data_IF_171209382883
#
_entry.id   IF_171209382883
#
_cell.length_a   1.000
_cell.length_b   1.000
_cell.length_c   1.000
_cell.angle_alpha   90.00
_cell.angle_beta   90.00
_cell.angle_gamma   90.00
#
_symmetry.space_group_name_H-M   'P 1'
#
loop_
_entity.id
_entity.type
_entity.pdbx_description
1 polymer ?
#
# COMPACT_ATOMS: atom_id res chain seq x y z
N UNK A 1 -37.66 0.12 -43.53
CA UNK A 1 -38.10 -1.36 -43.21
C UNK A 1 -37.22 -2.26 -44.37
N UNK A 2 -36.18 -2.33 -43.75
CA UNK A 2 -35.51 -3.83 -44.24
C UNK A 2 -34.59 -4.35 -43.38
N UNK A 3 -34.59 -4.46 -41.70
CA UNK A 3 -34.02 -5.55 -40.84
C UNK A 3 -35.19 -6.58 -40.77
N UNK A 4 -36.00 -6.83 -41.07
CA UNK A 4 -36.64 -8.20 -40.13
C UNK A 4 -35.62 -9.23 -41.10
N UNK A 5 -35.54 -9.18 -42.48
CA UNK A 5 -35.17 -10.19 -43.20
C UNK A 5 -34.33 -10.78 -42.89
N UNK A 6 -32.58 -10.13 -42.31
CA UNK A 6 -31.60 -10.67 -41.91
C UNK A 6 -31.51 -11.30 -40.62
N UNK A 7 -32.67 -11.00 -39.65
CA UNK A 7 -33.29 -11.68 -38.01
C UNK A 7 -33.63 -12.99 -38.46
N UNK A 8 -34.67 -13.04 -39.34
CA UNK A 8 -35.42 -14.40 -40.18
C UNK A 8 -34.64 -15.30 -40.46
N UNK A 9 -33.06 -15.01 -41.25
CA UNK A 9 -32.09 -15.70 -42.09
C UNK A 9 -31.10 -16.05 -40.81
N UNK A 10 -31.36 -15.40 -40.15
CA UNK A 10 -29.69 -16.19 -38.84
C UNK A 10 -30.57 -17.39 -38.15
N UNK A 11 -32.08 -16.82 -38.09
CA UNK A 11 -32.77 -18.19 -37.25
C UNK A 11 -32.86 -19.22 -38.13
N UNK A 12 -32.82 -19.54 -39.36
CA UNK A 12 -32.44 -20.80 -40.30
C UNK A 12 -31.16 -21.43 -40.63
N UNK A 13 -29.90 -20.68 -39.94
CA UNK A 13 -28.67 -21.65 -39.94
C UNK A 13 -28.76 -22.70 -38.83
N UNK A 14 -28.60 -23.36 -39.43
CA UNK A 14 -28.55 -24.87 -38.65
C UNK A 14 -27.44 -24.76 -37.45
N UNK A 15 -28.23 -24.98 -36.15
CA UNK A 15 -27.31 -24.70 -35.05
C UNK A 15 -26.22 -25.92 -34.91
N UNK A 16 -24.78 -25.24 -35.15
CA UNK A 16 -23.55 -26.04 -35.13
C UNK A 16 -23.67 -25.79 -33.30
N UNK A 17 -23.90 -26.64 -33.29
CA UNK A 17 -24.11 -26.37 -31.41
C UNK A 17 -22.22 -26.73 -31.13
N UNK A 18 -21.70 -25.77 -30.12
CA UNK A 18 -20.15 -25.23 -29.89
C UNK A 18 -19.65 -24.64 -30.29
N UNK A 19 -20.11 -23.72 -31.67
CA UNK A 19 -19.43 -22.14 -32.12
C UNK A 19 -19.98 -21.23 -31.06
N UNK A 20 -20.88 -21.18 -30.49
CA UNK A 20 -21.38 -20.33 -29.65
C UNK A 20 -20.57 -20.86 -28.32
N UNK A 21 -20.72 -21.45 -27.61
CA UNK A 21 -19.78 -22.00 -26.53
C UNK A 21 -18.08 -21.91 -26.76
N UNK A 22 -17.63 -22.41 -28.26
CA UNK A 22 -16.60 -22.15 -27.97
C UNK A 22 -16.04 -20.37 -28.43
N UNK A 23 -16.85 -19.76 -28.66
CA UNK A 23 -17.02 -17.52 -28.81
C UNK A 23 -16.69 -17.55 -26.97
N UNK A 24 -17.78 -18.13 -26.55
CA UNK A 24 -17.93 -18.00 -24.97
C UNK A 24 -16.73 -18.64 -24.57
N UNK A 25 -16.07 -19.95 -24.36
CA UNK A 25 -14.91 -20.06 -23.46
C UNK A 25 -13.57 -19.59 -23.90
N UNK A 26 -13.60 -18.76 -25.77
CA UNK A 26 -12.58 -17.95 -25.77
C UNK A 26 -12.57 -16.59 -25.21
N UNK A 27 -14.02 -15.93 -25.02
CA UNK A 27 -14.56 -14.95 -24.30
C UNK A 27 -13.98 -14.51 -22.61
N UNK A 28 -14.50 -15.73 -22.15
CA UNK A 28 -14.60 -15.87 -20.60
C UNK A 28 -12.98 -16.02 -20.44
N UNK A 29 -12.08 -17.03 -21.05
CA UNK A 29 -10.76 -17.02 -21.08
C UNK A 29 -9.70 -16.04 -21.07
N UNK A 30 -10.34 -14.91 -22.48
CA UNK A 30 -9.44 -13.88 -22.28
C UNK A 30 -9.79 -12.55 -20.97
N UNK A 31 -10.76 -12.57 -20.29
CA UNK A 31 -10.96 -12.45 -19.44
C UNK A 31 -10.76 -12.34 -17.69
N UNK A 32 -10.87 -14.06 -17.99
CA UNK A 32 -10.03 -15.12 -16.75
C UNK A 32 -8.77 -15.34 -17.41
N UNK A 33 -8.16 -15.00 -18.10
CA UNK A 33 -6.64 -14.61 -18.61
C UNK A 33 -5.90 -12.85 -17.89
N UNK A 34 -7.00 -12.61 -18.11
CA UNK A 34 -6.51 -10.59 -17.76
C UNK A 34 -6.93 -10.55 -16.26
N UNK A 35 -7.55 -11.28 -15.58
CA UNK A 35 -8.19 -11.23 -14.12
C UNK A 35 -6.78 -12.29 -13.59
N UNK A 36 -6.07 -13.13 -14.03
CA UNK A 36 -5.47 -13.52 -13.59
C UNK A 36 -3.77 -12.90 -13.50
N UNK A 37 -3.80 -11.87 -14.98
CA UNK A 37 -2.98 -10.95 -15.28
C UNK A 37 -2.53 -10.18 -13.59
N UNK A 38 -3.86 -9.44 -13.67
CA UNK A 38 -3.78 -8.72 -12.64
C UNK A 38 -3.47 -9.17 -11.45
N UNK A 39 -3.51 -10.91 -11.33
CA UNK A 39 -3.41 -11.37 -10.33
C UNK A 39 -1.81 -12.12 -10.32
N UNK A 40 -1.53 -11.66 -11.89
CA UNK A 40 0.39 -11.94 -11.48
C UNK A 40 0.87 -10.60 -11.65
N UNK A 41 0.33 -9.61 -11.79
CA UNK A 41 0.88 -8.10 -11.16
C UNK A 41 1.04 -7.89 -10.02
N UNK A 42 -0.04 -8.58 -9.15
CA UNK A 42 0.14 -8.96 -7.64
C UNK A 42 1.17 -10.19 -7.63
N UNK A 43 1.46 -11.24 -8.18
CA UNK A 43 2.16 -12.28 -8.00
C UNK A 43 3.67 -12.47 -8.07
N UNK A 44 4.50 -11.33 -8.33
CA UNK A 44 6.18 -11.54 -8.16
C UNK A 44 6.66 -12.79 -7.66
N UNK A 45 7.01 -13.09 -8.61
CA UNK A 45 7.34 -14.72 -8.94
C UNK A 45 7.28 -15.99 -7.82
N UNK A 46 6.09 -16.88 -7.82
CA UNK A 46 6.26 -17.79 -7.26
C UNK A 46 6.71 -18.87 -8.28
N UNK A 47 7.76 -19.50 -8.42
CA UNK A 47 7.94 -20.69 -8.63
C UNK A 47 8.47 -21.83 -7.58
N UNK A 48 7.05 -22.48 -6.85
CA UNK A 48 6.85 -23.99 -6.95
C UNK A 48 5.89 -24.61 -6.33
N UNK A 49 5.07 -25.40 -6.68
CA UNK A 49 4.09 -26.40 -6.61
C UNK A 49 3.59 -27.37 -5.48
N UNK A 50 2.21 -26.77 -5.19
CA UNK A 50 1.86 -27.67 -3.95
C UNK A 50 0.12 -27.55 -3.79
N UNK A 51 -0.81 -28.34 -4.39
CA UNK A 51 -2.23 -28.30 -4.10
C UNK A 51 -2.56 -27.17 -3.80
N UNK A 52 -3.94 -26.99 -4.39
CA UNK A 52 -4.05 -25.76 -4.41
C UNK A 52 -5.72 -25.22 -2.73
N UNK A 53 -6.20 -24.38 -2.60
CA UNK A 53 -7.17 -23.61 -1.90
C UNK A 53 -7.66 -21.75 -2.40
N UNK A 54 -6.65 -21.20 -3.02
CA UNK A 54 -6.88 -20.07 -3.47
C UNK A 54 -6.24 -19.62 -4.47
N UNK A 55 -7.23 -18.65 -5.49
CA UNK A 55 -6.65 -17.91 -6.90
C UNK A 55 -6.91 -16.57 -6.33
N UNK A 56 -5.70 -15.93 -6.64
CA UNK A 56 -5.26 -14.45 -6.89
C UNK A 56 -6.45 -13.42 -7.18
N UNK A 57 -7.02 -14.36 -8.08
CA UNK A 57 -8.50 -13.59 -9.00
C UNK A 57 -9.88 -13.42 -8.40
N UNK A 58 -10.10 -13.78 -6.74
CA UNK A 58 -10.30 -13.54 -5.50
C UNK A 58 -10.69 -12.83 -5.04
N UNK A 59 -9.98 -11.83 -5.24
CA UNK A 59 -9.53 -10.52 -4.30
C UNK A 59 -9.97 -9.21 -4.81
N UNK A 60 -11.34 -9.22 -5.07
CA UNK A 60 -11.69 -7.69 -5.52
C UNK A 60 -12.40 -7.32 -4.13
N UNK A 61 -12.53 -7.34 -3.65
CA UNK A 61 -13.31 -7.65 -1.78
C UNK A 61 -11.54 -6.16 -1.58
N UNK A 62 -10.78 -6.27 -2.15
CA UNK A 62 -9.60 -5.54 -0.99
C UNK A 62 -9.92 -4.31 -1.15
N UNK A 63 -9.53 -3.76 0.29
CA UNK A 63 -9.67 -2.02 -0.25
C UNK A 63 -8.65 -1.16 -0.69
N UNK A 64 -7.77 -1.86 -1.71
CA UNK A 64 -7.23 -1.38 -2.50
C UNK A 64 -7.99 -1.35 -4.19
N UNK A 65 -9.02 -2.55 -4.38
CA UNK A 65 -10.04 -2.62 -5.70
C UNK A 65 -10.85 -1.60 -5.24
N UNK A 66 -11.01 -1.42 -4.02
CA UNK A 66 -12.30 -0.76 -3.66
C UNK A 66 -11.75 1.12 -4.04
N UNK A 67 -10.77 1.14 -3.28
CA UNK A 67 -10.24 2.09 -3.68
C UNK A 67 -9.98 2.71 -5.28
N UNK A 68 -9.40 1.90 -5.70
CA UNK A 68 -9.08 1.92 -7.51
C UNK A 68 -10.19 2.18 -7.99
N UNK A 69 -11.75 1.84 -7.56
CA UNK A 69 -12.86 2.03 -8.19
C UNK A 69 -13.24 3.46 -7.93
N UNK A 70 -13.05 3.64 -6.60
CA UNK A 70 -13.95 5.36 -6.44
C UNK A 70 -12.51 6.08 -7.13
N UNK A 71 -11.53 6.05 -7.46
CA UNK A 71 -10.92 6.69 -8.25
C UNK A 71 -11.06 6.72 -9.47
N UNK A 72 -11.30 5.11 -9.69
CA UNK A 72 -12.09 5.57 -11.51
C UNK A 72 -13.66 6.49 -11.81
N UNK A 73 -14.23 6.13 -10.69
CA UNK A 73 -15.42 7.30 -10.55
C UNK A 73 -14.85 8.75 -10.92
N UNK A 74 -14.53 9.02 -9.58
CA UNK A 74 -13.73 10.18 -9.63
C UNK A 74 -13.12 10.95 -11.10
N UNK A 75 -12.60 9.91 -11.43
CA UNK A 75 -11.59 10.33 -12.99
C UNK A 75 -12.31 10.33 -14.22
N UNK A 76 -13.81 9.54 -14.18
CA UNK A 76 -14.91 9.72 -15.15
C UNK A 76 -15.45 10.80 -14.94
N UNK A 77 -15.83 11.47 -13.50
CA UNK A 77 -16.24 12.59 -13.36
C UNK A 77 -15.34 13.55 -13.91
N UNK A 78 -14.26 13.86 -13.70
CA UNK A 78 -13.65 14.78 -13.78
C UNK A 78 -12.65 14.32 -15.88
N UNK A 79 -13.73 13.99 -16.14
CA UNK A 79 -12.95 13.57 -17.73
C UNK A 79 -11.66 13.05 -18.11
N UNK A 80 -10.72 12.74 -16.56
CA UNK A 80 -9.26 12.04 -17.10
C UNK A 80 -9.15 11.00 -17.41
N UNK A 81 -10.00 9.93 -18.03
CA UNK A 81 -10.12 8.87 -18.11
C UNK A 81 -10.07 9.38 -20.21
N UNK A 82 -9.09 8.45 -20.80
CA UNK A 82 -8.70 8.10 -22.15
C UNK A 82 -10.17 7.36 -22.55
N UNK A 83 -10.68 6.07 -22.02
CA UNK A 83 -11.32 5.16 -22.45
C UNK A 83 -12.92 5.84 -22.84
N UNK A 84 -13.06 6.74 -22.24
CA UNK A 84 -14.68 7.79 -22.40
C UNK A 84 -15.18 8.53 -21.59
N UNK A 85 -16.25 9.03 -22.03
CA UNK A 85 -16.53 10.49 -21.31
C UNK A 85 -17.64 9.73 -20.13
N UNK A 86 -18.14 10.48 -19.00
CA UNK A 86 -19.20 9.80 -17.76
C UNK A 86 -20.45 9.75 -18.51
N UNK A 87 -21.07 11.02 -19.38
CA UNK A 87 -22.21 10.42 -20.35
C UNK A 87 -22.09 9.47 -20.99
N UNK A 88 -20.99 8.90 -21.66
CA UNK A 88 -21.30 7.21 -22.46
C UNK A 88 -20.92 6.58 -21.41
N UNK A 89 -20.46 6.36 -20.42
CA UNK A 89 -20.68 5.20 -19.68
C UNK A 89 -21.50 5.13 -18.97
N UNK A 90 -22.51 6.44 -18.29
CA UNK A 90 -23.95 6.00 -17.89
C UNK A 90 -25.01 5.53 -18.89
N UNK A 91 -24.70 6.04 -20.15
CA UNK A 91 -25.56 5.43 -21.03
C UNK A 91 -25.21 4.13 -21.70
N UNK A 92 -24.12 3.43 -21.53
CA UNK A 92 -23.80 2.25 -22.52
C UNK A 92 -23.54 1.34 -20.84
N UNK A 93 -23.10 1.59 -19.87
CA UNK A 93 -23.24 0.50 -19.00
C UNK A 93 -24.73 0.92 -17.88
N UNK A 94 -25.49 1.92 -18.21
CA UNK A 94 -26.98 2.01 -17.01
C UNK A 94 -26.48 2.44 -15.53
N UNK A 95 -25.29 2.79 -15.17
CA UNK A 95 -25.12 3.06 -14.03
C UNK A 95 -25.82 4.26 -13.54
N UNK A 96 -25.83 4.82 -12.67
CA UNK A 96 -26.17 6.78 -12.53
C UNK A 96 -24.75 6.47 -11.10
N UNK A 97 -24.23 7.23 -11.71
CA UNK A 97 -23.07 7.87 -10.62
C UNK A 97 -23.31 9.39 -10.70
N UNK A 98 -24.42 9.80 -10.95
CA UNK A 98 -24.56 11.45 -10.91
C UNK A 98 -25.57 11.59 -9.74
N UNK A 99 -25.62 12.74 -8.92
CA UNK A 99 -26.41 12.47 -8.61
C UNK A 99 -27.88 13.73 -8.91
N UNK A 100 -28.20 14.45 -8.06
CA UNK A 100 -29.84 14.85 -8.51
C UNK A 100 -28.80 16.35 -8.78
N UNK A 101 -27.59 17.05 -8.27
CA UNK A 101 -27.01 18.52 -8.82
C UNK A 101 -26.58 18.34 -9.91
N UNK A 102 -25.95 17.08 -10.27
CA UNK A 102 -25.04 16.62 -11.78
C UNK A 102 -23.70 16.62 -10.95
N UNK A 103 -23.56 16.36 -10.26
CA UNK A 103 -22.36 16.02 -9.58
C UNK A 103 -21.92 14.79 -9.19
N UNK A 104 -20.93 14.09 -9.16
CA UNK A 104 -20.67 12.60 -8.70
C UNK A 104 -21.32 12.29 -7.11
N UNK A 105 -22.02 11.16 -6.87
CA UNK A 105 -22.34 10.61 -5.96
C UNK A 105 -21.59 10.90 -4.91
N UNK A 106 -21.90 10.55 -3.35
CA UNK A 106 -20.73 10.79 -2.59
C UNK A 106 -20.46 8.63 -2.48
N UNK A 107 -19.32 8.11 -1.96
CA UNK A 107 -18.36 7.18 -2.18
C UNK A 107 -19.81 6.31 -1.75
N UNK A 108 -20.25 6.47 -0.88
CA UNK A 108 -21.41 5.26 -0.09
C UNK A 108 -22.06 5.22 -1.19
N UNK A 109 -22.85 5.96 -1.80
CA UNK A 109 -23.97 5.98 -2.58
C UNK A 109 -23.50 5.41 -4.53
N UNK A 110 -22.05 5.33 -4.44
CA UNK A 110 -21.79 4.85 -5.81
C UNK A 110 -22.16 3.07 -5.76
N UNK A 111 -22.14 2.95 -7.27
CA UNK A 111 -22.20 1.15 -7.38
C UNK A 111 -20.83 0.84 -7.08
N UNK A 112 -20.83 -0.92 -5.95
CA UNK A 112 -19.97 -0.96 -5.68
C UNK A 112 -19.41 -2.18 -6.89
N UNK A 113 -18.05 -3.16 -6.71
CA UNK A 113 -16.84 -3.18 -7.71
C UNK A 113 -17.93 -4.44 -8.66
N UNK A 114 -18.82 -5.20 -7.43
CA UNK A 114 -19.26 -6.56 -8.41
C UNK A 114 -20.44 -6.06 -9.42
N UNK A 115 -20.87 -4.94 -9.14
CA UNK A 115 -21.66 -4.28 -10.16
C UNK A 115 -21.36 -3.62 -11.09
N UNK A 116 -20.22 -2.88 -10.98
CA UNK A 116 -19.64 -2.57 -12.13
C UNK A 116 -18.85 -3.36 -12.97
N UNK A 117 -18.11 -4.15 -12.58
CA UNK A 117 -17.66 -5.59 -13.21
C UNK A 117 -19.19 -6.08 -14.16
N UNK A 118 -20.30 -6.42 -13.59
CA UNK A 118 -21.40 -7.08 -14.32
C UNK A 118 -22.00 -6.02 -14.83
N UNK A 119 -21.61 -4.89 -15.22
CA UNK A 119 -22.30 -4.09 -16.04
C UNK A 119 -21.10 -3.62 -17.71
N UNK A 120 -19.72 -3.77 -17.18
CA UNK A 120 -18.80 -3.88 -18.15
C UNK A 120 -18.56 -5.34 -19.20
N UNK A 121 -18.88 -6.36 -18.36
CA UNK A 121 -19.53 -7.51 -19.45
C UNK A 121 -20.84 -7.54 -19.91
N UNK A 122 -21.16 -6.45 -20.09
CA UNK A 122 -22.31 -6.15 -21.29
C UNK A 122 -21.63 -4.91 -22.26
N UNK A 123 -20.74 -4.60 -22.24
CA UNK A 123 -19.95 -3.82 -23.28
C UNK A 123 -19.88 -4.35 -24.34
N UNK A 124 -19.19 -3.77 -25.73
CA UNK A 124 -18.34 -3.96 -26.88
C UNK A 124 -17.09 -4.54 -25.99
N UNK A 125 -16.54 -5.89 -26.88
CA UNK A 125 -14.82 -5.88 -26.35
C UNK A 125 -14.02 -4.91 -26.49
N UNK A 126 -14.10 -4.24 -27.34
CA UNK A 126 -13.39 -2.63 -27.25
C UNK A 126 -13.47 -1.81 -26.31
N UNK A 127 -14.70 -1.46 -25.79
CA UNK A 127 -15.02 -0.77 -24.88
C UNK A 127 -14.86 -1.32 -23.49
N UNK A 128 -14.53 -2.78 -23.42
CA UNK A 128 -14.39 -3.60 -22.25
C UNK A 128 -12.60 -3.35 -21.73
N UNK A 129 -12.40 -3.14 -23.10
CA UNK A 129 -10.58 -3.25 -22.92
C UNK A 129 -10.29 -2.21 -22.97
N UNK A 130 -10.86 -1.04 -22.99
CA UNK A 130 -10.25 0.39 -23.04
C UNK A 130 -10.28 0.72 -21.19
N UNK A 131 -11.75 0.54 -21.27
CA UNK A 131 -12.18 0.58 -19.45
C UNK A 131 -11.28 0.00 -18.57
N UNK A 132 -11.07 -1.66 -19.06
CA UNK A 132 -9.87 -2.33 -18.15
C UNK A 132 -9.02 -1.96 -17.85
N UNK A 133 -8.40 -1.44 -19.49
CA UNK A 133 -6.75 -0.76 -19.47
C UNK A 133 -6.60 0.63 -18.21
N UNK A 134 -7.92 1.46 -18.40
CA UNK A 134 -7.68 2.59 -17.23
C UNK A 134 -8.03 1.99 -16.25
N UNK A 135 -8.91 0.88 -15.57
CA UNK A 135 -8.90 0.75 -14.07
C UNK A 135 -7.67 -0.10 -13.65
N UNK A 136 -7.08 -1.24 -14.44
CA UNK A 136 -5.96 -1.60 -14.40
C UNK A 136 -4.78 -0.72 -13.95
N UNK A 137 -4.31 0.35 -14.62
CA UNK A 137 -3.94 1.60 -15.04
C UNK A 137 -3.49 2.00 -13.43
N UNK A 138 -4.90 2.27 -12.60
CA UNK A 138 -5.13 2.90 -11.45
C UNK A 138 -4.73 2.10 -10.11
N UNK A 139 -5.62 0.82 -10.42
CA UNK A 139 -5.03 0.01 -9.74
C UNK A 139 -3.97 -0.37 -9.49
N UNK A 140 -2.73 -0.74 -10.45
CA UNK A 140 -1.31 -0.90 -10.25
C UNK A 140 -0.70 0.53 -9.87
N UNK A 141 -0.96 1.34 -9.92
CA UNK A 141 -0.63 2.31 -9.02
C UNK A 141 -1.00 2.91 -8.07
N UNK A 142 -1.92 2.70 -7.46
CA UNK A 142 -2.59 2.13 -6.28
C UNK A 142 -1.06 1.22 -5.27
N UNK A 143 -1.25 -0.13 -6.00
CA UNK A 143 -0.74 -1.72 -5.48
C UNK A 143 0.81 -0.93 -5.37
N UNK A 144 1.25 -0.51 -6.30
CA UNK A 144 2.57 0.13 -5.85
C UNK A 144 2.78 1.16 -5.16
N UNK A 145 2.40 2.14 -5.12
CA UNK A 145 2.48 3.19 -4.07
C UNK A 145 2.25 2.23 -2.52
N UNK A 146 1.24 1.02 -1.94
CA UNK A 146 0.89 0.70 -1.48
C UNK A 146 1.91 -0.45 -0.92
N UNK A 147 2.44 -1.35 -1.99
CA UNK A 147 3.94 -2.07 -1.95
C UNK A 147 5.09 -0.74 -1.93
N UNK A 148 5.25 0.28 -2.19
CA UNK A 148 6.59 0.88 -1.24
C UNK A 148 6.07 1.19 0.07
N UNK A 149 4.97 1.45 0.76
CA UNK A 149 4.53 1.71 2.30
C UNK A 149 4.86 0.70 3.12
N UNK A 150 4.63 -0.56 2.19
CA UNK A 150 4.57 -2.01 3.62
C UNK A 150 3.16 -2.19 3.60
N UNK A 151 2.27 -1.71 2.93
CA UNK A 151 0.81 -1.72 3.46
C UNK A 151 0.05 -2.92 2.52
N UNK A 152 1.13 -3.48 1.86
CA UNK A 152 0.70 -4.58 0.97
C UNK A 152 0.58 -5.84 1.37
N UNK A 153 -0.14 -6.33 1.64
CA UNK A 153 -0.59 -8.21 1.53
C UNK A 153 0.09 -8.40 0.45
N UNK A 154 0.83 -9.22 0.80
CA UNK A 154 1.62 -10.29 -0.20
C UNK A 154 1.70 -11.49 0.31
N UNK A 155 0.58 -12.03 0.95
CA UNK A 155 -0.13 -13.50 1.49
C UNK A 155 1.57 -14.07 2.11
N UNK A 156 1.76 -15.49 2.26
CA UNK A 156 2.47 -16.28 2.62
C UNK A 156 3.83 -16.13 2.00
N UNK A 157 5.15 -15.70 2.52
CA UNK A 157 6.12 -15.30 2.47
C UNK A 157 7.38 -15.86 2.71
N UNK A 158 8.20 -16.68 1.84
CA UNK A 158 9.74 -17.35 2.99
C UNK A 158 10.60 -16.20 2.66
N UNK A 159 10.88 -16.27 4.03
CA UNK A 159 12.19 -15.30 4.27
C UNK A 159 13.44 -16.52 4.25
N UNK A 160 14.34 -16.55 3.70
CA UNK A 160 15.87 -16.91 3.89
C UNK A 160 16.80 -16.44 4.28
N UNK A 161 17.24 -16.09 5.74
CA UNK A 161 18.26 -15.68 6.01
C UNK A 161 19.30 -16.46 6.26
N UNK A 162 20.18 -15.63 5.63
CA UNK A 162 22.07 -16.09 5.63
C UNK A 162 22.23 -16.11 7.10
N UNK A 163 21.89 -15.15 8.06
CA UNK A 163 21.96 -14.77 9.63
C UNK A 163 20.88 -15.13 9.85
N UNK A 164 20.51 -15.31 11.01
CA UNK A 164 19.62 -15.04 11.86
C UNK A 164 19.41 -15.26 13.23
N UNK A 165 19.42 -14.27 13.87
CA UNK A 165 19.01 -14.19 15.25
C UNK A 165 17.82 -13.82 16.22
N UNK A 166 17.41 -14.42 16.77
CA UNK A 166 16.36 -14.45 17.97
C UNK A 166 16.73 -13.26 18.84
N UNK A 167 16.36 -12.43 18.81
CA UNK A 167 16.53 -10.64 19.75
C UNK A 167 15.91 -11.35 20.82
N UNK A 168 14.76 -11.59 20.75
CA UNK A 168 13.74 -11.46 21.83
C UNK A 168 11.92 -12.42 21.66
N UNK A 169 12.22 -13.25 22.44
CA UNK A 169 10.94 -14.66 22.34
C UNK A 169 10.06 -14.47 23.31
N UNK A 170 8.59 -14.31 23.65
CA UNK A 170 7.89 -13.76 24.15
C UNK A 170 6.45 -14.40 24.35
N UNK A 171 6.34 -15.49 25.04
CA UNK A 171 4.95 -16.19 24.97
C UNK A 171 3.31 -15.24 25.77
N UNK A 172 2.70 -14.81 24.36
CA UNK A 172 1.79 -13.76 24.91
C UNK A 172 0.53 -14.55 25.65
N UNK A 173 0.29 -15.72 24.91
CA UNK A 173 -0.89 -16.44 25.75
C UNK A 173 -0.40 -18.25 25.16
N UNK A 174 -1.06 -18.64 26.43
CA UNK A 174 -1.02 -20.31 26.20
C UNK A 174 -2.26 -20.63 26.60
N UNK A 175 -3.10 -21.08 25.91
CA UNK A 175 -4.29 -22.11 25.57
C UNK A 175 -4.61 -23.35 26.31
N UNK A 176 -5.44 -22.88 27.42
CA UNK A 176 -5.36 -23.83 28.83
C UNK A 176 -5.94 -25.23 28.65
N UNK A 177 -6.60 -25.80 27.09
CA UNK A 177 -7.07 -26.68 27.18
C UNK A 177 -6.15 -27.85 26.06
N UNK A 178 -5.61 -27.30 25.46
CA UNK A 178 -4.71 -27.65 24.30
C UNK A 178 -2.55 -27.46 25.11
N UNK A 179 -2.04 -26.35 25.59
CA UNK A 179 -0.88 -26.04 26.08
C UNK A 179 -0.36 -25.36 24.93
N UNK A 180 -1.07 -25.32 23.77
CA UNK A 180 -0.39 -24.81 22.83
C UNK A 180 -0.01 -23.01 23.05
N UNK A 181 0.83 -22.44 22.73
CA UNK A 181 1.24 -21.32 23.04
C UNK A 181 1.34 -20.37 21.41
N UNK A 182 1.17 -19.09 22.16
CA UNK A 182 1.47 -18.01 20.66
C UNK A 182 2.56 -17.11 21.65
N UNK A 183 3.35 -16.53 20.51
CA UNK A 183 4.48 -16.03 20.66
C UNK A 183 4.75 -14.90 20.09
N UNK A 184 5.03 -14.23 20.72
CA UNK A 184 6.06 -13.02 19.32
C UNK A 184 7.36 -13.07 19.76
N UNK A 185 8.02 -13.39 18.10
CA UNK A 185 9.50 -13.60 18.36
C UNK A 185 10.28 -12.57 17.06
N UNK A 186 10.83 -11.72 17.71
CA UNK A 186 11.22 -10.86 17.28
C UNK A 186 12.97 -11.19 16.72
N UNK A 187 13.43 -11.18 15.48
CA UNK A 187 14.77 -11.71 15.05
C UNK A 187 15.09 -10.45 14.20
N UNK A 188 16.69 -11.09 14.44
CA UNK A 188 17.43 -9.73 13.48
C UNK A 188 17.96 -10.76 12.40
N UNK A 189 17.81 -10.19 10.91
CA UNK A 189 17.88 -10.79 9.80
C UNK A 189 18.76 -10.49 8.72
N UNK A 190 19.80 -10.93 8.29
CA UNK A 190 20.80 -10.81 7.21
C UNK A 190 20.10 -11.55 6.29
N UNK A 191 19.41 -10.68 5.03
CA UNK A 191 18.73 -11.12 3.72
C UNK A 191 19.68 -10.84 2.44
N UNK A 192 19.91 -11.27 1.82
CA UNK A 192 20.52 -10.63 0.23
C UNK A 192 19.43 -9.62 -0.43
N UNK A 193 20.13 -8.36 -0.89
CA UNK A 193 19.49 -7.87 -1.49
C UNK A 193 19.28 -8.26 -2.99
N UNK A 194 17.87 -7.78 -3.60
CA UNK A 194 18.11 -8.50 -4.88
C UNK A 194 18.63 -6.52 -5.24
N UNK A 195 19.53 -6.43 -6.16
CA UNK A 195 20.22 -5.35 -6.79
C UNK A 195 19.98 -5.71 -8.17
N UNK A 196 19.36 -4.84 -9.45
CA UNK A 196 19.05 -5.09 -10.49
C UNK A 196 20.08 -4.51 -11.15
N UNK A 197 20.60 -5.35 -12.39
CA UNK A 197 22.12 -4.65 -12.97
C UNK A 197 21.73 -3.81 -14.36
N UNK A 198 22.62 -3.42 -14.64
CA UNK A 198 22.09 -1.89 -15.92
C UNK A 198 21.18 -3.23 -17.21
N UNK A 199 21.98 -3.84 -16.97
CA UNK A 199 21.60 -4.94 -18.37
C UNK A 199 20.03 -5.22 -17.96
N UNK A 200 19.58 -5.52 -17.00
CA UNK A 200 18.43 -6.31 -16.52
C UNK A 200 17.05 -4.94 -16.64
N UNK A 201 17.84 -3.88 -16.18
CA UNK A 201 17.23 -2.50 -16.22
C UNK A 201 16.28 -1.88 -17.08
N UNK A 202 17.61 -2.05 -17.95
CA UNK A 202 17.43 -1.96 -19.76
C UNK A 202 16.39 -2.75 -20.56
N UNK A 203 16.85 -4.25 -20.07
CA UNK A 203 16.34 -5.27 -20.61
C UNK A 203 14.49 -5.19 -20.38
N UNK A 204 14.14 -4.64 -18.92
CA UNK A 204 12.85 -4.34 -18.35
C UNK A 204 12.22 -3.25 -19.18
N UNK A 205 13.22 -2.19 -19.68
CA UNK A 205 12.67 -1.26 -19.94
C UNK A 205 12.15 -1.05 -21.67
N UNK A 206 12.22 -2.46 -22.20
CA UNK A 206 12.19 -2.52 -23.73
C UNK A 206 10.59 -2.57 -23.79
N UNK A 207 10.10 -1.75 -24.68
CA UNK A 207 8.64 -1.27 -25.30
C UNK A 207 8.20 -0.46 -24.42
N UNK A 208 8.32 0.20 -22.90
CA UNK A 208 7.80 1.27 -22.77
C UNK A 208 8.81 2.80 -23.19
N UNK A 209 8.19 4.04 -22.70
CA UNK A 209 8.45 5.29 -23.15
C UNK A 209 10.00 5.39 -21.59
N UNK A 210 11.03 5.41 -22.04
CA UNK A 210 11.70 5.68 -20.76
C UNK A 210 12.57 6.90 -21.03
N UNK A 211 13.63 7.10 -19.95
CA UNK A 211 14.97 7.80 -20.13
C UNK A 211 15.68 7.56 -19.13
N UNK A 212 17.04 7.60 -19.43
CA UNK A 212 18.30 7.17 -18.73
C UNK A 212 18.55 9.00 -18.10
N UNK A 213 18.73 8.58 -16.64
CA UNK A 213 18.69 10.10 -15.62
C UNK A 213 20.06 9.80 -14.47
N UNK A 214 19.94 11.31 -14.21
CA UNK A 214 21.49 11.03 -13.50
C UNK A 214 21.29 12.04 -12.78
N UNK A 215 21.07 12.14 -11.05
CA UNK A 215 20.84 13.10 -10.85
C UNK A 215 21.71 14.06 -10.03
N UNK A 216 22.05 15.49 -10.53
CA UNK A 216 22.98 16.01 -10.10
C UNK A 216 23.70 16.65 -9.03
N UNK A 217 22.26 16.55 -7.94
CA UNK A 217 22.60 16.47 -6.79
C UNK A 217 23.14 15.61 -5.69
N UNK A 218 22.68 14.31 -6.19
CA UNK A 218 23.34 12.63 -5.50
C UNK A 218 24.25 12.19 -6.29
N UNK A 219 24.17 12.53 -7.29
CA UNK A 219 25.61 11.98 -8.45
C UNK A 219 24.86 10.50 -8.65
N UNK A 220 23.73 10.05 -8.50
CA UNK A 220 23.08 8.60 -8.70
C UNK A 220 22.20 8.69 -9.65
N UNK A 221 22.18 7.14 -10.35
CA UNK A 221 21.36 7.00 -11.57
C UNK A 221 20.24 6.80 -11.22
N UNK A 222 19.45 6.89 -12.06
CA UNK A 222 17.57 6.02 -12.06
C UNK A 222 17.26 5.60 -13.88
N UNK A 223 17.13 4.77 -13.84
CA UNK A 223 16.14 4.58 -15.15
C UNK A 223 14.27 4.90 -15.20
N UNK A 224 13.79 6.43 -16.02
CA UNK A 224 12.75 7.10 -15.81
C UNK A 224 11.98 6.40 -16.42
N UNK A 225 10.50 5.63 -15.94
CA UNK A 225 9.73 5.14 -17.51
C UNK A 225 8.14 6.11 -16.86
N UNK A 226 7.81 6.68 -18.27
CA UNK A 226 7.02 7.62 -18.38
C UNK A 226 5.85 7.05 -18.97
N UNK A 227 4.50 7.44 -19.36
CA UNK A 227 3.32 7.26 -19.33
C UNK A 227 2.45 6.24 -18.42
N UNK A 228 3.33 6.51 -17.18
CA UNK A 228 2.00 6.25 -16.02
C UNK A 228 1.46 7.19 -15.36
N UNK A 229 -0.06 6.67 -14.75
CA UNK A 229 -0.26 7.63 -14.25
C UNK A 229 -0.55 7.34 -12.47
N UNK A 230 -0.51 7.95 -11.64
CA UNK A 230 -0.22 8.06 -9.85
C UNK A 230 -1.52 8.75 -9.41
N UNK A 231 -2.10 8.90 -8.53
CA UNK A 231 -3.49 9.68 -7.75
C UNK A 231 -2.20 10.48 -6.30
N UNK A 232 -2.68 11.55 -6.56
CA UNK A 232 -2.49 12.34 -5.15
C UNK A 232 -2.99 11.81 -3.99
N UNK A 233 -2.96 12.72 -2.82
CA UNK A 233 -3.76 12.67 -1.70
C UNK A 233 -4.92 12.80 -2.12
N UNK A 234 -5.78 13.91 -2.58
CA UNK A 234 -6.48 14.09 -3.03
C UNK A 234 -7.42 13.44 -4.07
N UNK A 235 -7.22 11.84 -4.41
CA UNK A 235 -7.35 11.01 -5.12
C UNK A 235 -7.75 11.82 -7.00
N UNK A 236 -6.84 12.54 -7.24
CA UNK A 236 -6.90 12.89 -8.25
C UNK A 236 -5.75 11.83 -9.31
N UNK A 237 -6.18 11.60 -10.50
CA UNK A 237 -5.28 11.59 -11.54
C UNK A 237 -4.09 12.02 -12.18
N UNK A 238 -3.00 11.96 -11.99
CA UNK A 238 -1.89 12.75 -12.53
C UNK A 238 -0.90 11.91 -13.46
N UNK A 239 -0.42 12.42 -14.56
CA UNK A 239 0.71 11.80 -14.63
C UNK A 239 1.85 11.73 -14.26
N UNK A 240 3.04 10.57 -13.98
CA UNK A 240 3.46 9.90 -13.17
C UNK A 240 4.84 9.34 -14.01
N UNK A 241 6.09 9.05 -13.12
CA UNK A 241 7.39 8.71 -13.71
C UNK A 241 7.79 7.51 -12.57
N UNK A 242 7.92 6.47 -12.93
CA UNK A 242 9.03 5.64 -12.47
C UNK A 242 10.02 5.63 -12.03
N UNK A 243 10.74 5.89 -11.76
CA UNK A 243 12.37 5.76 -11.14
C UNK A 243 12.64 4.38 -10.09
N UNK A 244 13.49 3.99 -11.50
CA UNK A 244 13.83 2.54 -10.99
C UNK A 244 15.48 3.16 -10.63
N UNK A 245 15.78 2.57 -9.69
CA UNK A 245 17.05 2.12 -9.60
C UNK A 245 17.94 1.03 -9.01
N UNK A 246 19.00 0.98 -8.69
CA UNK A 246 19.26 -0.71 -8.87
C UNK A 246 18.74 -1.70 -6.98
N UNK A 247 18.00 -0.68 -6.00
CA UNK A 247 17.34 -1.15 -4.74
C UNK A 247 16.08 -1.11 -4.62
N UNK A 248 16.10 -0.66 -5.83
CA UNK A 248 14.53 0.51 -5.01
C UNK A 248 13.91 0.58 -6.11
N UNK A 249 12.28 1.21 -6.16
CA UNK A 249 11.74 2.06 -7.11
C UNK A 249 11.05 2.93 -6.50
N UNK A 250 10.90 4.06 -7.09
CA UNK A 250 9.75 5.24 -6.87
C UNK A 250 8.83 5.81 -8.01
N UNK A 251 7.26 5.85 -8.15
CA UNK A 251 6.41 6.55 -8.44
C UNK A 251 6.29 7.97 -7.94
N UNK A 252 6.53 8.92 -8.68
CA UNK A 252 6.34 10.70 -8.51
C UNK A 252 5.36 11.48 -9.36
N UNK A 253 5.05 12.11 -8.83
CA UNK A 253 4.17 12.86 -10.20
C UNK A 253 5.28 13.57 -11.01
N UNK A 254 4.92 13.65 -12.55
CA UNK A 254 5.92 13.88 -13.57
C UNK A 254 6.06 15.51 -12.92
N UNK A 255 5.58 16.28 -12.79
CA UNK A 255 5.70 17.53 -12.03
C UNK A 255 6.80 18.15 -11.34
N UNK A 256 6.98 16.85 -10.39
CA UNK A 256 7.74 16.47 -9.52
C UNK A 256 9.27 16.18 -9.80
N UNK A 257 8.77 15.53 -10.83
CA UNK A 257 10.20 15.33 -11.51
C UNK A 257 10.86 16.20 -12.28
N UNK A 258 9.84 16.88 -13.04
CA UNK A 258 10.40 18.26 -14.22
C UNK A 258 11.26 19.25 -13.03
N UNK A 259 10.72 19.20 -11.91
CA UNK A 259 11.47 20.19 -11.19
C UNK A 259 12.70 19.89 -9.98
N UNK A 260 12.88 18.34 -10.41
CA UNK A 260 13.65 17.72 -9.56
C UNK A 260 15.31 17.74 -9.97
N UNK A 261 16.58 17.17 -9.95
CA UNK A 261 17.84 17.17 -10.11
C UNK A 261 18.43 16.17 -11.09
N UNK A 262 17.24 15.47 -11.95
CA UNK A 262 17.37 14.09 -12.61
C UNK A 262 17.82 14.98 -14.17
N UNK A 263 19.11 14.88 -14.46
CA UNK A 263 19.42 15.47 -15.84
C UNK A 263 19.33 13.92 -16.64
N UNK A 264 18.94 14.43 -17.97
CA UNK A 264 18.70 13.03 -18.69
C UNK A 264 20.19 13.11 -19.33
N UNK A 265 20.84 11.38 -19.72
CA UNK A 265 21.93 10.96 -20.23
C UNK A 265 22.23 10.26 -21.11
N UNK A 266 23.89 10.01 -21.43
CA UNK A 266 23.76 8.71 -22.63
C UNK A 266 24.02 7.47 -21.92
N UNK A 267 23.82 6.50 -22.38
CA UNK A 267 23.79 5.06 -21.32
C UNK A 267 24.98 4.75 -20.99
N UNK A 268 26.26 5.02 -22.23
CA UNK A 268 27.64 4.63 -21.01
C UNK A 268 27.58 5.43 -20.02
N UNK A 269 27.41 6.67 -19.90
CA UNK A 269 27.64 7.36 -18.24
C UNK A 269 26.58 6.84 -17.72
N UNK A 270 25.44 7.03 -17.73
CA UNK A 270 23.99 5.95 -16.66
C UNK A 270 24.73 4.69 -16.36
N UNK A 271 25.23 3.71 -17.80
CA UNK A 271 25.76 2.16 -16.75
C UNK A 271 26.67 2.33 -16.17
N UNK A 272 27.90 3.61 -16.15
CA UNK A 272 29.02 3.85 -15.81
C UNK A 272 28.65 4.45 -13.72
N UNK A 273 27.59 5.04 -13.58
CA UNK A 273 27.19 5.62 -11.93
C UNK A 273 26.48 4.15 -11.80
N UNK A 274 25.21 3.49 -12.68
CA UNK A 274 24.92 2.23 -11.98
C UNK A 274 25.88 1.42 -11.66
N UNK A 275 26.46 0.78 -12.61
CA UNK A 275 27.33 -0.59 -12.18
C UNK A 275 27.97 0.07 -10.94
N UNK A 276 28.72 1.17 -10.65
CA UNK A 276 29.54 1.72 -9.86
C UNK A 276 28.35 1.87 -8.00
N UNK A 277 27.79 1.84 -8.63
CA UNK A 277 26.27 2.16 -7.24
C UNK A 277 26.31 0.55 -6.61
N UNK A 278 26.01 -0.39 -7.73
CA UNK A 278 25.92 -1.65 -7.36
C UNK A 278 27.01 -2.34 -6.56
N UNK A 279 28.08 -2.22 -7.43
CA UNK A 279 29.48 -2.33 -6.56
C UNK A 279 29.44 -2.00 -5.68
N UNK A 280 29.46 -1.03 -5.02
CA UNK A 280 29.81 -0.24 -4.04
C UNK A 280 28.37 -0.83 -2.64
N UNK A 281 26.92 -1.41 -3.49
CA UNK A 281 26.36 -1.53 -1.98
C UNK A 281 26.88 -2.36 -1.81
N UNK A 282 26.37 -2.93 -0.55
CA UNK A 282 26.50 -4.53 0.25
C UNK A 282 25.18 -5.02 -0.23
N UNK A 283 26.27 -6.67 -0.51
CA UNK A 283 25.22 -7.32 -1.03
C UNK A 283 24.06 -8.12 0.18
N UNK A 284 24.23 -7.53 1.53
CA UNK A 284 23.52 -8.08 2.55
C UNK A 284 22.86 -6.72 2.76
N UNK A 285 21.02 -6.78 3.46
CA UNK A 285 20.82 -6.02 4.39
C UNK A 285 20.64 -6.49 5.85
N UNK A 286 20.93 -6.02 6.65
CA UNK A 286 19.92 -6.55 8.44
C UNK A 286 18.74 -6.02 8.13
N UNK A 287 17.67 -6.56 8.90
CA UNK A 287 16.26 -6.14 9.54
C UNK A 287 16.25 -6.69 10.54
N UNK A 288 15.02 -6.13 11.09
CA UNK A 288 14.15 -6.25 12.20
C UNK A 288 12.92 -7.12 11.99
N UNK A 289 12.50 -7.95 12.31
CA UNK A 289 11.40 -8.56 11.88
C UNK A 289 10.66 -9.26 13.76
N UNK A 290 9.19 -8.67 13.54
CA UNK A 290 8.35 -9.45 14.77
C UNK A 290 7.54 -10.38 14.19
N UNK A 291 7.54 -11.52 14.22
CA UNK A 291 6.17 -12.38 14.58
C UNK A 291 5.39 -12.96 15.35
N UNK A 292 3.96 -12.70 15.15
CA UNK A 292 3.27 -13.65 16.12
C UNK A 292 3.18 -15.12 15.52
N UNK A 293 3.54 -16.13 16.13
CA UNK A 293 3.56 -17.51 15.65
C UNK A 293 3.08 -18.19 16.80
N UNK A 294 2.35 -19.67 16.50
CA UNK A 294 2.11 -20.12 16.89
C UNK A 294 0.45 -20.41 16.81
N UNK A 295 -0.26 -20.48 18.07
CA UNK A 295 -1.65 -20.42 17.58
C UNK A 295 -2.62 -19.34 17.84
N UNK A 296 -2.50 -18.70 16.64
CA UNK A 296 -2.93 -17.33 16.28
C UNK A 296 -4.40 -17.60 16.20
N UNK A 297 -5.29 -18.41 15.89
CA UNK A 297 -6.92 -18.30 15.86
C UNK A 297 -7.76 -17.83 16.98
N UNK A 298 -7.42 -18.40 18.54
CA UNK A 298 -8.17 -17.81 19.45
C UNK A 298 -7.65 -15.78 19.92
N UNK A 299 -6.72 -15.75 19.19
CA UNK A 299 -6.39 -13.47 18.96
C UNK A 299 -6.35 -13.05 17.88
N UNK A 300 -7.39 -13.70 16.92
CA UNK A 300 -6.98 -13.44 15.70
C UNK A 300 -8.00 -11.85 15.16
N UNK A 301 -8.82 -11.48 15.84
CA UNK A 301 -9.66 -10.56 15.92
C UNK A 301 -9.04 -9.47 17.00
N UNK A 302 -7.75 -9.44 17.58
CA UNK A 302 -6.88 -8.65 17.93
C UNK A 302 -5.53 -8.32 17.31
N UNK A 303 -5.30 -8.89 16.63
CA UNK A 303 -4.29 -8.66 15.57
C UNK A 303 -4.50 -7.25 14.28
N UNK A 304 -3.58 -6.81 14.23
CA UNK A 304 -4.37 -5.68 13.17
C UNK A 304 -4.88 -6.64 11.86
N UNK A 305 -6.02 -5.41 11.41
CA UNK A 305 -6.00 -5.48 9.99
C UNK A 305 -5.73 -4.98 9.06
N UNK A 306 -4.99 -4.43 8.61
CA UNK A 306 -4.02 -3.48 7.81
C UNK A 306 -2.45 -4.41 7.45
N UNK A 307 -2.08 -4.17 6.48
CA UNK A 307 -0.46 -4.76 6.83
C UNK A 307 -0.67 -6.15 6.85
N UNK A 308 -1.60 -6.80 7.07
CA UNK A 308 -1.58 -8.53 7.43
C UNK A 308 -0.65 -9.28 6.09
N UNK A 309 0.69 -9.51 7.08
CA UNK A 309 1.33 -10.08 5.83
C UNK A 309 1.99 -11.69 6.82
N UNK A 310 1.84 -12.71 6.38
CA UNK A 310 2.36 -14.27 6.95
C UNK A 310 3.49 -14.30 6.20
N UNK A 311 4.39 -14.77 7.32
CA UNK A 311 5.94 -15.40 7.00
C UNK A 311 6.66 -16.04 7.53
N UNK A 312 7.17 -17.33 6.33
CA UNK A 312 7.70 -18.30 7.01
C UNK A 312 9.37 -17.80 7.20
N UNK A 313 9.72 -17.88 7.75
CA UNK A 313 11.32 -17.61 8.29
C UNK A 313 11.78 -18.83 8.41
N UNK A 314 13.05 -19.14 7.74
CA UNK A 314 14.02 -20.22 7.90
C UNK A 314 15.33 -19.83 8.51
N UNK A 315 15.70 -20.54 9.16
CA UNK A 315 17.01 -20.44 10.01
C UNK A 315 17.98 -21.31 9.31
N UNK A 316 19.54 -20.74 9.09
CA UNK A 316 20.38 -21.51 8.27
C UNK A 316 20.58 -23.02 9.40
N UNK A 317 20.40 -22.84 10.77
CA UNK A 317 20.54 -23.91 11.64
C UNK A 317 19.12 -25.22 11.08
N UNK A 318 18.29 -24.92 10.48
CA UNK A 318 17.12 -25.80 10.14
C UNK A 318 15.75 -25.59 10.59
N UNK A 319 15.50 -24.48 11.82
CA UNK A 319 14.61 -23.83 12.69
C UNK A 319 13.88 -22.95 11.47
N UNK A 320 12.56 -23.05 11.95
CA UNK A 320 11.44 -22.70 11.37
C UNK A 320 10.45 -21.95 12.05
N UNK A 321 9.76 -20.83 11.71
CA UNK A 321 8.86 -19.91 12.20
C UNK A 321 8.09 -19.77 11.15
N UNK A 322 6.62 -19.79 11.51
CA UNK A 322 5.31 -19.62 10.72
C UNK A 322 4.45 -18.95 11.63
N UNK A 323 4.23 -17.24 11.17
CA UNK A 323 3.65 -16.04 11.89
C UNK A 323 3.32 -15.27 11.23
N UNK A 324 2.48 -14.08 11.44
CA UNK A 324 1.98 -13.07 11.50
C UNK A 324 2.84 -12.02 11.33
N UNK A 325 3.07 -11.23 10.02
CA UNK A 325 4.59 -10.20 10.92
C UNK A 325 3.73 -8.98 11.16
N UNK A 326 3.96 -8.72 12.52
CA UNK A 326 4.21 -7.31 12.89
C UNK A 326 4.89 -6.01 13.11
N UNK A 327 4.82 -5.16 12.82
CA UNK A 327 5.74 -4.00 13.35
C UNK A 327 6.00 -3.71 14.62
N UNK A 328 6.55 -2.77 15.12
CA UNK A 328 6.88 -2.68 16.47
C UNK A 328 5.52 -2.02 17.25
N UNK A 329 4.90 -0.91 16.30
CA UNK A 329 3.76 -0.32 16.77
C UNK A 329 2.89 -1.64 17.18
N UNK A 330 2.51 -2.31 16.02
CA UNK A 330 1.35 -3.25 16.22
C UNK A 330 1.76 -4.49 17.21
N UNK A 331 3.27 -4.24 17.00
CA UNK A 331 3.09 -5.62 18.53
C UNK A 331 2.95 -5.36 20.17
N UNK A 332 3.48 -4.25 20.18
CA UNK A 332 2.58 -3.14 21.23
C UNK A 332 1.06 -2.97 21.64
N UNK A 333 0.35 -2.70 20.36
CA UNK A 333 -0.71 -2.59 20.41
C UNK A 333 -1.64 -3.79 20.84
N UNK A 334 -1.08 -5.24 20.38
CA UNK A 334 -1.33 -6.54 20.43
C UNK A 334 -1.20 -6.91 21.40
N UNK A 335 0.05 -6.25 23.13
CA UNK A 335 0.00 -6.49 24.06
C UNK A 335 -0.70 -5.93 24.91
N UNK A 336 -0.71 -4.72 24.87
CA UNK A 336 -1.91 -4.16 25.09
C UNK A 336 -3.59 -4.30 24.99
N UNK A 337 -3.94 -4.89 24.20
CA UNK A 337 -4.72 -5.76 23.49
C UNK A 337 -5.04 -6.96 24.76
N UNK A 338 -4.31 -7.58 24.31
CA UNK A 338 -4.29 -9.47 25.42
C UNK A 338 -3.89 -8.62 26.67
N UNK A 339 -3.51 -7.14 27.30
CA UNK A 339 -3.56 -7.08 28.73
C UNK A 339 -2.26 -7.48 29.09
N UNK A 340 -1.26 -7.67 28.36
CA UNK A 340 0.41 -8.34 28.78
C UNK A 340 1.10 -6.99 29.26
N UNK A 341 0.55 -6.07 28.68
CA UNK A 341 1.59 -4.73 29.03
C UNK A 341 -0.13 -3.60 29.37
N UNK A 342 0.87 -2.59 30.39
CA UNK A 342 -0.55 -1.13 30.40
C UNK A 342 0.06 -0.52 29.11
N UNK A 343 -1.19 0.24 29.09
CA UNK A 343 -1.25 0.95 27.58
C UNK A 343 0.22 2.30 27.65
N UNK A 344 -0.07 2.58 29.03
CA UNK A 344 1.34 3.87 29.17
C UNK A 344 2.92 3.08 29.09
N UNK A 345 3.13 1.74 29.54
CA UNK A 345 4.25 0.62 29.84
C UNK A 345 4.57 1.14 27.66
N UNK A 346 3.71 0.70 27.01
CA UNK A 346 3.54 -0.15 25.72
C UNK A 346 3.95 1.42 24.63
N UNK A 347 3.98 2.30 25.08
CA UNK A 347 4.26 3.35 24.73
C UNK A 347 5.06 4.02 25.36
N UNK A 348 5.76 4.29 26.25
CA UNK A 348 6.88 4.80 26.83
C UNK A 348 8.18 5.29 26.62
N UNK A 349 8.43 4.52 25.01
CA UNK A 349 9.51 5.09 24.69
C UNK A 349 9.55 6.34 23.41
N UNK A 350 9.90 7.92 23.30
CA UNK A 350 9.45 8.64 23.00
C UNK A 350 10.28 8.61 21.69
N UNK A 351 10.92 8.12 20.96
CA UNK A 351 11.37 8.13 19.54
C UNK A 351 10.38 7.28 18.73
N UNK A 352 9.98 5.91 19.04
CA UNK A 352 9.28 4.82 18.80
C UNK A 352 8.02 5.64 18.60
N UNK A 353 7.04 6.41 19.54
CA UNK A 353 6.08 6.99 19.57
C UNK A 353 6.34 8.31 18.89
N UNK A 354 6.91 9.20 18.44
CA UNK A 354 6.91 10.36 17.65
C UNK A 354 7.11 9.40 16.32
N UNK A 355 7.64 8.69 16.18
CA UNK A 355 7.91 8.13 14.65
C UNK A 355 6.27 7.42 14.01
N UNK A 356 5.93 6.88 15.43
CA UNK A 356 4.25 6.26 15.00
C UNK A 356 3.12 7.40 15.01
N UNK A 357 3.48 8.35 15.31
CA UNK A 357 2.55 9.65 15.48
C UNK A 357 2.95 10.10 14.05
N UNK A 358 3.64 10.40 13.40
CA UNK A 358 4.19 11.55 12.49
C UNK A 358 4.28 10.56 11.16
N UNK A 359 4.79 8.92 11.21
CA UNK A 359 4.81 8.25 10.09
C UNK A 359 3.42 8.24 9.73
N UNK A 360 2.59 7.33 10.80
CA UNK A 360 1.80 6.04 10.49
C UNK A 360 0.38 6.83 11.01
N UNK A 361 0.25 8.48 11.49
CA UNK A 361 -0.80 8.64 11.88
C UNK A 361 -2.01 8.54 13.22
N UNK A 362 -1.23 7.87 14.04
CA UNK A 362 -1.10 7.66 15.21
C UNK A 362 -1.81 8.56 15.98
N UNK A 363 -2.62 8.28 16.86
CA UNK A 363 -3.16 9.24 17.82
C UNK A 363 -3.56 8.97 19.14
N UNK A 364 -2.50 9.14 20.11
CA UNK A 364 -2.83 8.95 21.54
C UNK A 364 -3.46 10.06 22.14
N UNK A 365 -4.36 9.28 22.87
CA UNK A 365 -5.35 9.82 24.18
C UNK A 365 -4.19 9.62 24.97
N UNK A 366 -4.13 10.59 25.97
CA UNK A 366 -3.55 11.14 27.32
C UNK A 366 -4.01 11.23 28.43
N UNK A 367 -3.76 11.07 29.58
CA UNK A 367 -4.14 11.00 30.50
C UNK A 367 -4.52 12.93 30.72
N UNK A 368 -5.70 13.32 31.40
CA UNK A 368 -5.91 14.38 31.26
C UNK A 368 -6.58 15.12 30.50
N UNK A 369 -7.37 14.24 29.50
CA UNK A 369 -8.07 14.79 28.48
C UNK A 369 -7.51 15.11 27.15
N UNK A 370 -6.01 15.02 27.37
CA UNK A 370 -4.98 15.37 26.31
C UNK A 370 -5.15 14.77 25.32
N UNK A 371 -4.34 15.09 23.99
CA UNK A 371 -4.08 14.39 22.78
C UNK A 371 -2.66 14.63 22.23
N UNK A 372 -1.81 14.00 22.06
CA UNK A 372 -0.57 13.05 21.03
C UNK A 372 -1.24 13.08 20.01
N UNK A 373 -0.90 13.99 18.84
CA UNK A 373 -1.01 13.83 17.51
C UNK A 373 -0.16 14.20 16.34
N UNK A 374 0.10 14.03 15.15
CA UNK A 374 0.74 15.36 14.29
C UNK A 374 -0.15 16.20 13.82
N UNK A 375 -0.23 17.02 13.32
CA UNK A 375 -0.65 18.15 12.90
C UNK A 375 0.12 19.13 11.40
N UNK A 376 0.23 19.16 10.31
CA UNK A 376 0.36 20.30 9.76
C UNK A 376 0.97 21.59 9.72
N UNK A 377 1.96 22.38 9.86
CA UNK A 377 2.07 23.67 10.38
C UNK A 377 2.77 24.36 9.08
N UNK A 378 2.94 25.19 8.31
CA UNK A 378 3.50 25.70 7.27
C UNK A 378 4.29 24.82 6.10
N UNK A 379 3.32 24.01 6.14
CA UNK A 379 3.58 22.86 5.34
C UNK A 379 4.75 21.43 5.92
N UNK A 380 5.12 21.44 6.82
CA UNK A 380 5.81 20.55 8.01
C UNK A 380 5.03 19.59 9.13
N UNK A 381 4.91 18.68 8.83
CA UNK A 381 4.10 17.69 10.26
C UNK A 381 5.22 18.07 11.47
N UNK A 382 4.24 18.21 12.75
CA UNK A 382 4.66 18.23 13.87
C UNK A 382 4.05 16.98 14.80
N UNK A 383 4.94 17.22 15.83
CA UNK A 383 3.83 16.84 16.89
C UNK A 383 3.45 17.76 18.03
N UNK A 384 1.70 17.28 17.83
CA UNK A 384 0.97 18.60 18.50
C UNK A 384 0.45 17.97 19.81
N UNK A 385 0.44 18.48 21.01
CA UNK A 385 -0.28 18.16 22.46
C UNK A 385 -1.58 18.74 22.40
N UNK A 386 -2.55 18.37 21.68
CA UNK A 386 -4.08 18.94 21.99
C UNK A 386 -4.49 19.33 23.77
N UNK A 387 -5.45 20.12 23.94
CA UNK A 387 -5.81 20.12 24.70
C UNK A 387 -4.74 20.71 26.06
N UNK A 388 -3.85 20.33 26.26
CA UNK A 388 -2.95 20.86 26.97
C UNK A 388 -2.85 22.22 27.49
N UNK A 389 -3.57 23.39 27.31
CA UNK A 389 -4.20 24.40 27.57
C UNK A 389 -3.86 24.77 28.99
N UNK A 390 -4.35 24.21 29.40
CA UNK A 390 -4.10 24.17 31.56
C UNK A 390 -3.03 23.49 32.15
N UNK A 391 -2.33 22.67 31.24
CA UNK A 391 -1.31 22.54 31.32
C UNK A 391 0.36 22.79 30.98
N UNK A 392 0.13 23.40 30.42
CA UNK A 392 1.04 24.36 29.04
C UNK A 392 2.38 25.07 30.00
N UNK A 393 2.39 25.67 31.23
CA UNK A 393 3.78 25.99 31.54
C UNK A 393 4.32 24.67 31.93
N UNK A 394 3.69 23.62 32.45
CA UNK A 394 4.52 22.11 33.15
C UNK A 394 4.72 21.31 31.48
N UNK A 395 4.10 21.44 30.69
CA UNK A 395 4.56 21.21 29.28
C UNK A 395 6.18 21.74 28.76
N UNK A 396 6.10 22.96 28.70
CA UNK A 396 6.98 23.97 28.78
C UNK A 396 8.33 23.52 28.99
N UNK A 397 8.19 23.58 30.25
CA UNK A 397 9.09 23.34 31.38
C UNK A 397 10.38 21.43 31.04
N UNK A 398 8.66 20.27 30.24
CA UNK A 398 9.59 19.22 29.87
C UNK A 398 9.92 20.14 28.75
N UNK A 399 10.31 20.87 27.66
CA UNK A 399 11.05 21.02 26.45
C UNK A 399 10.01 20.88 25.15
N UNK A 400 8.52 21.01 25.80
CA UNK A 400 7.48 21.46 24.40
C UNK A 400 7.50 23.10 24.34
N UNK A 401 7.08 23.52 23.24
CA UNK A 401 7.12 24.89 22.88
C UNK A 401 5.77 25.40 22.26
N UNK A 402 5.47 26.44 22.77
CA UNK A 402 4.10 26.95 22.47
C UNK A 402 4.09 28.23 21.29
N UNK A 403 3.04 28.21 20.28
CA UNK A 403 3.16 28.59 18.75
C UNK A 403 1.69 29.30 18.96
N UNK A 404 1.34 30.25 18.73
CA UNK A 404 0.02 30.77 18.20
C UNK A 404 -0.32 30.95 16.82
N UNK A 405 -1.11 30.03 16.32
CA UNK A 405 -1.56 29.75 14.79
C UNK A 405 -2.90 29.81 15.06
N UNK A 406 -3.39 30.56 13.70
CA UNK A 406 -4.96 30.90 14.15
C UNK A 406 -5.71 31.58 15.00
N UNK A 407 -4.99 32.46 15.66
CA UNK A 407 -5.31 33.02 16.67
C UNK A 407 -5.72 32.02 18.25
N UNK A 408 -4.92 31.13 17.92
CA UNK A 408 -5.10 29.99 19.34
C UNK A 408 -3.62 29.76 19.29
N UNK A 409 -3.37 29.74 21.05
CA UNK A 409 -1.86 29.23 21.26
C UNK A 409 -1.70 27.80 21.58
N UNK A 410 -1.14 26.88 20.35
CA UNK A 410 -0.73 25.79 20.25
C UNK A 410 0.03 25.08 21.14
N UNK A 411 0.38 23.76 21.67
CA UNK A 411 1.52 23.35 22.21
C UNK A 411 2.53 22.07 21.51
N UNK A 412 3.58 21.97 20.88
CA UNK A 412 4.63 21.06 20.33
C UNK A 412 5.07 20.54 20.93
N UNK A 413 5.54 19.27 20.76
CA UNK A 413 6.79 18.67 20.77
C UNK A 413 7.95 18.65 19.67
N UNK A 414 9.19 18.95 20.11
CA UNK A 414 10.33 18.99 19.42
C UNK A 414 10.37 17.40 19.16
N UNK A 415 10.44 17.36 17.51
CA UNK A 415 10.22 16.11 17.05
C UNK A 415 12.11 15.18 16.60
N UNK A 416 12.78 16.44 17.07
CA UNK A 416 14.17 15.64 17.05
C UNK A 416 14.65 15.33 18.71
N UNK A 417 13.64 15.69 19.76
CA UNK A 417 14.00 15.09 21.14
C UNK A 417 12.93 13.83 21.71
N UNK A 418 13.68 12.77 21.33
CA UNK A 418 12.97 11.60 21.99
C UNK A 418 12.42 12.26 23.67
N UNK A 419 13.74 12.44 24.05
CA UNK A 419 13.61 12.65 25.78
C UNK A 419 12.47 13.51 26.36
N UNK A 420 12.09 14.40 25.49
CA UNK A 420 10.56 15.66 25.68
C UNK A 420 9.77 15.00 25.38
N UNK A 421 9.51 13.65 24.57
CA UNK A 421 8.19 12.75 24.21
C UNK A 421 7.98 12.16 25.37
N UNK A 422 9.18 11.42 25.92
CA UNK A 422 9.17 10.62 26.91
C UNK A 422 8.72 11.57 28.15
N UNK A 423 9.21 12.22 28.29
CA UNK A 423 8.58 13.32 29.83
C UNK A 423 7.11 13.64 29.35
N UNK A 424 6.52 13.87 28.34
CA UNK A 424 5.19 14.07 28.43
C UNK A 424 4.12 12.97 28.47
N UNK A 425 4.90 11.49 28.30
CA UNK A 425 4.56 10.66 27.98
C UNK A 425 4.06 10.06 29.68
N UNK A 426 5.71 10.27 30.67
CA UNK A 426 5.59 9.69 31.70
C UNK A 426 4.66 10.78 32.96
N UNK A 427 4.20 12.56 32.31
CA UNK A 427 3.39 12.88 33.29
C UNK A 427 2.08 12.93 32.62
N UNK A 428 1.81 12.21 31.64
CA UNK A 428 0.27 12.50 30.78
C UNK A 428 0.18 10.41 30.46
N UNK A 429 0.20 9.56 31.16
CA UNK A 429 0.21 8.24 30.47
C UNK A 429 -0.82 8.02 29.26
N UNK A 430 0.10 7.17 28.25
CA UNK A 430 -1.29 6.82 27.68
C UNK A 430 -2.43 6.21 28.13
N UNK A 431 -4.00 6.51 27.41
CA UNK A 431 -5.08 5.86 27.71
C UNK A 431 -5.85 4.89 26.47
N UNK A 432 -5.28 5.66 25.44
CA UNK A 432 -6.01 4.77 24.27
C UNK A 432 -5.61 5.31 23.13
N UNK A 433 -5.47 4.51 21.77
CA UNK A 433 -4.71 4.32 20.84
C UNK A 433 -5.76 4.45 19.62
N UNK A 434 -5.34 5.68 18.60
CA UNK A 434 -6.38 5.61 17.76
C UNK A 434 -5.57 5.50 16.23
N UNK A 435 -5.97 4.54 15.68
CA UNK A 435 -4.98 4.27 14.24
C UNK A 435 -5.63 5.69 13.24
N UNK A 436 -5.21 6.55 12.65
CA UNK A 436 -5.71 7.82 12.23
C UNK A 436 -6.40 6.73 11.03
N UNK A 437 -7.35 7.21 10.43
CA UNK A 437 -7.51 6.91 9.19
C UNK A 437 -6.98 7.67 7.86
N UNK A 438 -6.75 7.29 7.17
CA UNK A 438 -6.24 7.78 5.89
C UNK A 438 -6.94 8.89 5.42
N UNK A 439 -6.55 10.58 6.04
CA UNK A 439 -7.07 11.50 5.78
C UNK A 439 -6.66 11.28 3.72
#
# INVERSE_FOLDING_TARGET
MPNSDLIEKMALLPAVPGVLDALLDTFTSTIARRLDSLGALTRGERRTAGAGLFRAEDNLESPWARRALLVFYGALGFGELSSMTLEDFETRTGLKLRDADGGLKLSDDLPPIHTFLNRLLALRIADQNALFADFDGILSGILERAAASADLDRGLEDIEAEELAVVEEETIRTDVSTGAETALVTFELKVRRELVSSDAALAGAEGSAFRLVVNDRSGRAALAEFGLTTTTDDDRLVPAVRLLRPDQHQVTPEKTFEESAWAQTDEAAWRAVWDAEVAATDPWRTRRLTLATGLLLPIWGRLPSKGCSVRRVRAPDGRRWLGRVLDEVQAASLKTALGLTEVGDAWADGGRTAAAVLDRNVQLALSGGLWLKRSRVMDRWRLEVVGGRTDRDALVSLGCFVEIIAYAPRVFVPVDRPDVVEGVLRRHPVQSILEGAAA
#
